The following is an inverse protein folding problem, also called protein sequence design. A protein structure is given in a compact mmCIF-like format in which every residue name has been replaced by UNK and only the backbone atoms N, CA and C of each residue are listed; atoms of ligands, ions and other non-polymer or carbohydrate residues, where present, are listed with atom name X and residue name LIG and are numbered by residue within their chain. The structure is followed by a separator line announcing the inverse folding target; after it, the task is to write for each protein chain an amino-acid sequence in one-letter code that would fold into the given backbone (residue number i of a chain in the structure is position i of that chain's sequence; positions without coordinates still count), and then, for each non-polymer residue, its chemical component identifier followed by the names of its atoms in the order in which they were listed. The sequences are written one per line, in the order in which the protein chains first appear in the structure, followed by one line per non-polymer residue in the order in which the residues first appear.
data_IF_000120414894
#
_entry.id   IF_000120414894
#
_cell.length_a   1.000
_cell.length_b   1.000
_cell.length_c   1.000
_cell.angle_alpha   90.00
_cell.angle_beta   90.00
_cell.angle_gamma   90.00
#
_symmetry.space_group_name_H-M   'P 1'
#
loop_
_entity.id
_entity.type
_entity.pdbx_description
1 polymer ?
#
# COMPACT_ATOMS: atom_id res chain seq x y z
N UNK A 1 -17.82 -2.26 3.29
CA UNK A 1 -16.80 -1.41 3.92
C UNK A 1 -15.45 -1.21 3.08
N UNK A 2 -14.68 -0.07 3.02
CA UNK A 2 -13.83 0.18 2.29
C UNK A 2 -12.68 0.36 3.20
N UNK A 3 -11.23 0.22 3.13
CA UNK A 3 -9.97 0.86 3.72
C UNK A 3 -9.42 2.18 2.67
N UNK A 4 -9.28 3.27 2.77
CA UNK A 4 -8.10 4.06 2.49
C UNK A 4 -7.01 4.48 2.88
N UNK A 5 -5.85 4.58 2.96
CA UNK A 5 -4.42 4.66 2.77
C UNK A 5 -4.11 5.97 2.08
N UNK A 6 -2.54 6.39 2.45
CA UNK A 6 -2.00 7.31 1.81
C UNK A 6 -0.85 7.69 2.42
N UNK A 7 0.38 7.73 1.73
CA UNK A 7 1.54 9.09 2.45
C UNK A 7 2.11 8.01 3.36
N UNK A 8 2.74 6.93 2.96
CA UNK A 8 3.03 5.55 3.69
C UNK A 8 4.77 6.10 4.17
N UNK A 9 5.29 7.01 3.08
CA UNK A 9 6.85 7.79 3.37
C UNK A 9 7.82 6.58 3.89
N UNK A 10 7.70 5.56 3.90
CA UNK A 10 8.88 4.62 4.31
C UNK A 10 8.62 4.18 5.54
N UNK A 11 7.60 4.62 6.12
CA UNK A 11 7.19 4.56 7.99
C UNK A 11 6.55 3.03 8.49
N UNK A 12 7.44 2.22 7.66
CA UNK A 12 7.23 1.22 8.17
C UNK A 12 6.69 0.51 9.93
N UNK A 13 6.64 1.30 11.25
CA UNK A 13 6.05 1.34 12.16
C UNK A 13 4.21 1.66 11.94
N UNK A 14 4.04 2.65 11.14
CA UNK A 14 2.72 2.85 11.19
C UNK A 14 2.14 1.90 9.87
N UNK A 15 3.19 1.60 8.46
CA UNK A 15 1.97 0.54 7.56
C UNK A 15 1.74 -0.39 8.44
N UNK A 16 2.75 -1.36 9.44
CA UNK A 16 2.46 -2.59 10.33
C UNK A 16 1.17 -1.79 10.75
N UNK A 17 0.95 -1.15 11.71
CA UNK A 17 -0.32 -0.57 12.45
C UNK A 17 -1.25 -0.31 11.35
N UNK A 18 -1.22 -0.41 10.66
CA UNK A 18 -2.60 0.13 9.48
C UNK A 18 -2.82 -1.21 8.78
N UNK A 19 -1.31 -2.02 8.52
CA UNK A 19 -1.90 -3.74 7.83
C UNK A 19 -2.84 -3.93 9.28
N UNK A 20 -2.12 -3.97 10.33
CA UNK A 20 -3.05 -4.80 11.04
C UNK A 20 -4.37 -4.35 12.06
N UNK A 21 -4.67 -3.23 11.35
CA UNK A 21 -5.75 -2.67 11.68
C UNK A 21 -6.69 -2.70 10.53
N UNK A 22 -6.71 -2.91 9.61
CA UNK A 22 -7.17 -3.12 8.14
C UNK A 22 -7.34 -3.91 8.03
N UNK A 23 -6.45 -5.63 8.75
CA UNK A 23 -6.88 -6.75 8.44
C UNK A 23 -7.76 -7.47 9.65
N UNK A 24 -8.01 -6.18 10.57
CA UNK A 24 -8.83 -6.82 12.05
C UNK A 24 -10.73 -6.17 11.42
N UNK A 25 -10.49 -5.49 10.19
CA UNK A 25 -11.59 -5.41 10.03
C UNK A 25 -12.23 -6.30 8.47
N UNK A 26 -13.20 -7.01 8.54
CA UNK A 26 -13.87 -7.88 7.07
C UNK A 26 -13.65 -6.87 6.05
N UNK A 27 -12.64 -6.53 5.60
CA UNK A 27 -12.58 -5.87 4.01
C UNK A 27 -12.24 -6.72 2.92
N UNK A 28 -12.75 -6.18 2.17
CA UNK A 28 -12.56 -7.12 0.60
C UNK A 28 -11.76 -5.94 0.05
N UNK A 29 -11.55 -4.85 0.31
CA UNK A 29 -10.69 -4.06 -0.30
C UNK A 29 -10.83 -2.65 0.06
N UNK A 30 -8.86 -2.58 0.06
CA UNK A 30 -8.09 -0.96 0.22
C UNK A 30 -7.51 -0.57 -0.99
N UNK A 31 -7.47 0.67 -0.56
CA UNK A 31 -7.22 1.47 -1.38
C UNK A 31 -6.29 2.75 -0.70
N UNK A 32 -5.12 2.52 -1.87
CA UNK A 32 -4.05 3.51 -1.49
C UNK A 32 -3.34 4.50 -2.26
N UNK A 33 -3.43 6.10 -1.99
CA UNK A 33 -3.59 7.15 -3.08
C UNK A 33 -2.03 7.42 -3.67
N UNK A 34 -0.79 6.84 -2.80
CA UNK A 34 0.45 7.24 -3.29
C UNK A 34 1.08 7.41 -2.49
N UNK A 35 2.12 7.79 -2.68
CA UNK A 35 4.00 7.94 -1.91
C UNK A 35 3.95 6.72 -1.07
N UNK A 36 4.11 5.51 -1.61
CA UNK A 36 4.59 4.35 -0.95
C UNK A 36 6.07 4.71 -0.27
N UNK A 37 6.80 4.85 -1.53
CA UNK A 37 8.24 5.06 -1.47
C UNK A 37 9.23 3.66 -0.63
N UNK A 38 9.69 3.24 -1.65
CA UNK A 38 11.19 2.11 -1.68
C UNK A 38 10.27 0.71 -1.77
N UNK A 39 10.62 -0.15 -1.97
CA UNK A 39 10.36 -1.33 -2.46
C UNK A 39 9.93 -2.01 -1.28
N UNK A 40 10.47 -1.92 0.08
CA UNK A 40 10.09 -2.86 1.43
C UNK A 40 8.83 -1.97 2.19
N UNK A 41 8.46 -1.03 1.48
CA UNK A 41 6.80 -1.11 1.96
C UNK A 41 5.82 -1.49 1.40
N UNK A 42 6.27 -1.79 0.02
CA UNK A 42 5.07 -2.51 -0.91
C UNK A 42 5.05 -4.29 -0.59
N UNK A 43 6.43 -4.65 0.44
CA UNK A 43 6.32 -5.83 1.30
C UNK A 43 5.63 -5.68 2.32
N UNK A 44 5.42 -4.87 2.95
CA UNK A 44 4.65 -4.81 4.12
C UNK A 44 2.73 -4.59 4.31
N UNK A 45 2.95 -3.63 2.96
CA UNK A 45 1.47 -3.66 2.61
C UNK A 45 0.57 -4.71 1.89
N UNK A 46 1.97 -5.76 1.26
CA UNK A 46 1.24 -6.95 0.89
C UNK A 46 0.57 -7.86 1.54
N UNK A 47 0.91 -7.63 3.31
CA UNK A 47 0.24 -8.43 4.06
C UNK A 47 -1.23 -8.28 4.57
N UNK A 48 -1.79 -7.29 3.69
CA UNK A 48 -3.10 -7.33 3.83
C UNK A 48 -4.04 -8.14 3.14
N UNK A 49 -4.72 -8.99 3.81
CA UNK A 49 -5.56 -9.79 3.69
C UNK A 49 -6.89 -9.37 2.31
N UNK A 50 -6.90 -8.38 2.60
CA UNK A 50 -7.92 -7.68 1.85
C UNK A 50 -6.94 -7.53 0.26
N UNK A 51 -8.03 -7.42 -0.90
CA UNK A 51 -7.23 -6.94 -2.02
C UNK A 51 -7.09 -5.27 -1.91
N UNK A 52 -5.74 -4.83 -1.97
CA UNK A 52 -5.23 -3.64 -2.65
C UNK A 52 -5.18 -3.35 -3.96
N UNK A 53 -5.54 -2.09 -4.53
CA UNK A 53 -5.29 -1.24 -5.44
C UNK A 53 -4.54 0.09 -5.51
N UNK A 54 -3.99 0.59 -6.15
CA UNK A 54 -3.57 1.85 -5.93
C UNK A 54 -2.79 2.38 -7.26
N UNK A 55 -2.05 4.05 -6.57
CA UNK A 55 -2.10 5.22 -7.70
C UNK A 55 -0.02 5.20 -7.17
N UNK A 56 0.52 5.28 -8.10
CA UNK A 56 1.81 6.20 -7.52
C UNK A 56 1.90 7.38 -7.87
N UNK A 57 2.66 7.48 -6.29
CA UNK A 57 2.48 8.92 -6.20
C UNK A 57 3.95 9.64 -6.92
N UNK A 58 3.83 11.30 -6.62
CA UNK A 58 5.02 12.12 -7.27
C UNK A 58 5.96 11.46 -6.33
N UNK A 59 6.34 11.30 -5.51
CA UNK A 59 7.53 10.55 -4.30
C UNK A 59 8.23 9.41 -4.78
N UNK A 60 7.06 8.43 -5.50
CA UNK A 60 7.75 6.64 -6.06
C UNK A 60 8.52 6.69 -6.69
N UNK A 61 9.84 7.09 -7.08
CA UNK A 61 11.06 6.69 -7.89
C UNK A 61 11.00 4.83 -8.18
N UNK A 62 11.07 4.07 -7.34
CA UNK A 62 11.24 2.89 -7.42
C UNK A 62 9.90 2.30 -8.08
N UNK A 63 8.95 2.37 -9.34
CA UNK A 63 8.23 1.89 -9.55
C UNK A 63 7.77 0.65 -9.68
N UNK A 64 9.01 -0.08 -10.60
CA UNK A 64 8.93 -1.47 -10.96
C UNK A 64 9.06 -2.62 -9.71
N UNK A 65 9.83 -1.79 -8.64
CA UNK A 65 10.27 -2.56 -7.54
C UNK A 65 9.22 -2.79 -6.74
N UNK A 66 8.18 -1.02 -6.24
CA UNK A 66 7.22 -1.20 -5.44
C UNK A 66 6.10 -2.41 -6.67
N UNK A 67 5.51 -2.21 -8.31
CA UNK A 67 4.93 -2.82 -9.01
C UNK A 67 5.08 -4.30 -9.00
N UNK A 68 6.27 -4.79 -8.58
CA UNK A 68 6.87 -6.23 -8.28
C UNK A 68 6.35 -7.24 -7.12
N UNK A 69 5.84 -5.83 -5.90
CA UNK A 69 5.09 -6.24 -4.89
C UNK A 69 3.40 -6.34 -5.11
N UNK A 70 3.17 -5.26 -5.38
CA UNK A 70 2.04 -4.81 -5.84
C UNK A 70 1.62 -4.37 -7.27
N UNK A 71 1.18 -5.44 -8.31
CA UNK A 71 1.00 -5.49 -9.26
C UNK A 71 -0.11 -4.58 -9.92
N UNK A 72 -1.22 -4.34 -8.64
CA UNK A 72 -2.55 -3.49 -9.24
C UNK A 72 -1.92 -2.12 -8.99
N UNK A 73 -0.61 -2.00 -9.05
CA UNK A 73 -0.26 -0.32 -9.00
C UNK A 73 -0.24 0.43 -10.35
N UNK A 74 -1.22 1.64 -10.44
CA UNK A 74 -1.19 1.83 -11.94
C UNK A 74 -0.94 3.50 -12.32
N UNK A 75 -0.55 4.05 -13.18
CA UNK A 75 -0.19 5.64 -13.29
C UNK A 75 -1.49 6.22 -13.51
N UNK A 76 -1.65 7.39 -12.81
CA UNK A 76 -2.90 8.14 -13.11
C UNK A 76 -2.76 9.62 -13.59
#
# INVERSE_FOLDING_TARGET
MIGIISDSHDNLPSVEKAVDYLNSLDLELVIHAGDYIAPFTAIELKKLDAKMVGVFGNNDGEKDGLRKHLPELTNF
#
